data_IF_002233851885
#
_entry.id   IF_002233851885
#
_cell.length_a   1.000
_cell.length_b   1.000
_cell.length_c   1.000
_cell.angle_alpha   90.00
_cell.angle_beta   90.00
_cell.angle_gamma   90.00
#
_symmetry.space_group_name_H-M   'P 1'
#
loop_
_entity.id
_entity.type
_entity.pdbx_description
1 polymer ?
#
# COMPACT_ATOMS: atom_id res chain seq x y z
N UNK A 1 -35.43 -46.77 25.05
CA UNK A 1 -34.25 -46.21 25.01
C UNK A 1 -33.31 -46.19 23.51
N UNK A 2 -33.32 -46.99 22.98
CA UNK A 2 -32.40 -46.68 21.51
C UNK A 2 -32.78 -45.58 20.48
N UNK A 3 -33.91 -45.13 20.13
CA UNK A 3 -34.85 -44.64 19.48
C UNK A 3 -34.39 -43.12 20.20
N UNK A 4 -34.49 -42.69 21.46
CA UNK A 4 -34.27 -41.52 22.05
C UNK A 4 -32.57 -40.91 21.47
N UNK A 5 -31.72 -41.92 21.55
CA UNK A 5 -30.35 -42.06 21.53
C UNK A 5 -30.38 -41.66 19.68
N UNK A 6 -30.76 -42.57 18.69
CA UNK A 6 -30.62 -41.90 17.41
C UNK A 6 -31.23 -40.70 17.15
N UNK A 7 -32.29 -40.48 17.48
CA UNK A 7 -32.82 -38.94 17.43
C UNK A 7 -31.74 -38.21 17.84
N UNK A 8 -31.23 -38.31 19.34
CA UNK A 8 -30.55 -37.27 19.63
C UNK A 8 -28.60 -37.12 18.90
N UNK A 9 -28.44 -38.08 18.15
CA UNK A 9 -27.09 -38.65 17.11
C UNK A 9 -27.52 -37.56 16.07
N UNK A 10 -29.32 -37.99 15.24
CA UNK A 10 -29.43 -37.35 13.88
C UNK A 10 -29.62 -35.76 14.16
N UNK A 11 -30.05 -35.53 15.48
CA UNK A 11 -29.71 -33.77 15.61
C UNK A 11 -28.45 -33.38 15.93
N UNK A 12 -27.24 -33.86 16.57
CA UNK A 12 -25.86 -33.41 16.99
C UNK A 12 -25.38 -33.22 15.44
N UNK A 13 -25.53 -34.44 14.39
CA UNK A 13 -25.05 -34.15 13.49
C UNK A 13 -25.84 -33.02 12.21
N UNK A 14 -27.19 -33.07 12.28
CA UNK A 14 -27.73 -31.72 11.55
C UNK A 14 -26.84 -30.27 12.34
N UNK A 15 -27.26 -30.03 13.27
CA UNK A 15 -26.28 -28.93 14.58
C UNK A 15 -24.64 -28.50 13.95
N UNK A 16 -24.24 -29.88 13.74
CA UNK A 16 -22.96 -29.31 13.10
C UNK A 16 -23.01 -29.80 11.64
N UNK A 17 -23.46 -29.70 10.87
CA UNK A 17 -23.71 -29.70 9.73
C UNK A 17 -24.26 -28.06 9.34
N UNK A 18 -25.06 -27.74 9.64
CA UNK A 18 -25.32 -26.39 9.95
C UNK A 18 -24.05 -25.20 10.39
N UNK A 19 -23.58 -25.71 11.45
CA UNK A 19 -22.52 -24.48 11.78
C UNK A 19 -21.06 -24.71 10.41
N UNK A 20 -20.73 -25.83 9.83
CA UNK A 20 -19.75 -26.39 8.73
C UNK A 20 -20.38 -25.52 8.12
N UNK A 21 -21.60 -25.52 7.46
CA UNK A 21 -21.95 -24.73 5.92
C UNK A 21 -22.16 -23.13 6.95
N UNK A 22 -22.43 -22.60 8.01
CA UNK A 22 -22.25 -21.40 8.36
C UNK A 22 -20.77 -20.50 8.18
N UNK A 23 -20.10 -21.39 8.76
CA UNK A 23 -18.79 -21.35 8.52
C UNK A 23 -17.77 -20.97 6.92
N UNK A 24 -18.44 -21.68 6.49
CA UNK A 24 -18.29 -21.98 4.97
C UNK A 24 -19.05 -21.07 4.15
N UNK A 25 -20.11 -20.71 4.19
CA UNK A 25 -20.88 -19.28 3.64
C UNK A 25 -20.15 -17.96 4.62
N UNK A 26 -19.66 -17.86 5.76
CA UNK A 26 -19.20 -16.96 6.24
C UNK A 26 -18.19 -16.61 5.35
N UNK A 27 -17.23 -17.94 5.20
CA UNK A 27 -15.93 -17.63 4.23
C UNK A 27 -15.76 -17.25 3.14
N UNK A 28 -17.04 -17.59 2.20
CA UNK A 28 -17.39 -17.05 0.81
C UNK A 28 -17.91 -15.95 0.94
N UNK A 29 -18.91 -15.10 1.64
CA UNK A 29 -19.46 -14.53 1.81
C UNK A 29 -18.41 -13.19 2.02
N UNK A 30 -17.54 -13.24 2.93
CA UNK A 30 -16.36 -12.44 3.57
C UNK A 30 -15.42 -12.48 2.56
N UNK A 31 -15.35 -13.23 1.36
CA UNK A 31 -14.22 -13.46 0.28
C UNK A 31 -13.85 -11.89 0.27
N UNK A 32 -12.56 -11.29 -0.09
CA UNK A 32 -12.38 -10.11 -0.44
C UNK A 32 -11.29 -9.98 -1.71
N UNK A 33 -12.09 -9.79 -3.05
CA UNK A 33 -11.85 -9.52 -4.19
C UNK A 33 -10.79 -8.26 -4.31
N UNK A 34 -9.87 -8.05 -4.52
CA UNK A 34 -9.15 -6.72 -4.78
C UNK A 34 -10.07 -5.81 -6.30
N UNK A 35 -10.11 -7.03 -7.11
CA UNK A 35 -10.36 -6.34 -8.30
C UNK A 35 -12.11 -5.96 -8.29
N UNK A 36 -12.48 -6.24 -7.60
CA UNK A 36 -13.83 -5.56 -7.41
C UNK A 36 -14.49 -3.86 -6.41
N UNK A 37 -12.61 -3.75 -5.93
CA UNK A 37 -12.61 -2.17 -5.46
C UNK A 37 -11.75 -1.54 -5.71
N UNK A 38 -11.51 -1.96 -7.51
CA UNK A 38 -10.30 -1.12 -7.69
C UNK A 38 -10.67 0.73 -7.72
N UNK A 39 -12.02 1.04 -8.14
CA UNK A 39 -12.55 2.31 -8.02
C UNK A 39 -13.20 2.85 -6.38
N UNK A 40 -12.96 1.69 -5.56
CA UNK A 40 -13.40 2.82 -4.33
C UNK A 40 -11.85 3.50 -3.90
N UNK A 41 -12.13 4.13 -2.84
CA UNK A 41 -11.99 5.33 -2.63
C UNK A 41 -10.88 4.52 -0.97
N UNK A 42 -9.92 4.63 -0.92
CA UNK A 42 -8.88 4.34 0.34
C UNK A 42 -8.12 4.74 1.13
N UNK A 43 -7.51 6.17 0.22
CA UNK A 43 -7.12 7.30 1.20
C UNK A 43 -7.38 8.82 0.73
N UNK A 44 -7.29 9.55 1.59
CA UNK A 44 -7.95 10.61 0.89
C UNK A 44 -7.08 11.89 2.15
N UNK A 45 -6.47 12.81 1.30
CA UNK A 45 -5.51 14.10 1.19
C UNK A 45 -6.53 15.35 0.98
N UNK A 46 -6.83 16.23 2.24
CA UNK A 46 -7.40 17.61 1.85
C UNK A 46 -8.65 17.17 0.93
N UNK A 47 -9.60 16.01 0.98
CA UNK A 47 -11.16 15.93 0.71
C UNK A 47 -10.68 15.43 -0.70
N UNK A 48 -9.33 14.89 -1.09
CA UNK A 48 -8.80 14.38 -2.57
C UNK A 48 -8.53 12.53 -2.39
N UNK A 49 -9.78 12.22 -3.22
CA UNK A 49 -9.81 10.56 -2.65
C UNK A 49 -8.84 9.99 -3.91
N UNK A 50 -8.38 8.85 -3.15
CA UNK A 50 -7.21 8.38 -4.06
C UNK A 50 -7.83 6.80 -4.41
N UNK A 51 -8.03 6.36 -4.99
CA UNK A 51 -8.54 5.08 -5.38
C UNK A 51 -7.77 3.96 -5.43
N UNK A 52 -8.22 2.52 -5.07
CA UNK A 52 -7.30 1.59 -4.57
C UNK A 52 -6.71 1.04 -5.98
N UNK A 53 -6.93 1.71 -7.24
CA UNK A 53 -6.43 1.80 -8.64
C UNK A 53 -5.16 2.34 -8.49
N UNK A 54 -5.15 3.59 -7.92
CA UNK A 54 -4.08 4.38 -7.81
C UNK A 54 -3.14 4.09 -6.91
N UNK A 55 -3.65 3.76 -5.76
CA UNK A 55 -2.88 2.91 -4.59
C UNK A 55 -2.33 1.61 -5.11
N UNK A 56 -3.03 1.38 -5.85
CA UNK A 56 -2.09 -0.26 -6.47
C UNK A 56 -0.65 -0.03 -7.35
N UNK A 57 -0.48 1.15 -7.34
CA UNK A 57 0.61 1.48 -8.13
C UNK A 57 1.99 1.21 -6.59
N UNK A 58 1.57 2.15 -5.70
CA UNK A 58 2.39 1.86 -4.31
C UNK A 58 2.83 0.82 -3.75
N UNK A 59 1.63 -0.02 -4.02
CA UNK A 59 1.41 -1.83 -3.61
C UNK A 59 2.69 -2.37 -4.04
N UNK A 60 2.59 -2.15 -5.61
CA UNK A 60 3.60 -2.46 -6.90
C UNK A 60 4.77 -2.36 -6.76
N UNK A 61 4.99 -0.98 -6.29
CA UNK A 61 6.46 -0.59 -6.29
C UNK A 61 7.18 -0.96 -4.85
N UNK A 62 6.03 -1.11 -3.68
CA UNK A 62 6.88 -1.89 -2.52
C UNK A 62 6.77 -2.81 -2.63
N UNK A 63 5.95 -3.89 -3.18
CA UNK A 63 6.40 -5.72 -3.03
C UNK A 63 7.40 -5.53 -4.51
N UNK A 64 7.34 -4.88 -5.61
CA UNK A 64 8.47 -5.07 -6.06
C UNK A 64 9.76 -5.00 -5.29
N UNK A 65 9.81 -4.01 -4.61
CA UNK A 65 10.99 -3.69 -3.77
C UNK A 65 11.40 -4.95 -2.24
N UNK A 66 10.22 -5.24 -1.81
CA UNK A 66 10.48 -5.95 -0.67
C UNK A 66 10.86 -7.96 -1.36
N UNK A 67 9.57 -8.05 -2.48
CA UNK A 67 10.13 -9.55 -3.57
C UNK A 67 11.76 -9.53 -3.89
N UNK A 68 12.74 -8.24 -3.90
CA UNK A 68 13.64 -8.40 -4.54
C UNK A 68 14.82 -9.43 -2.87
N UNK A 69 14.20 -8.64 -1.95
CA UNK A 69 14.72 -8.71 -0.67
C UNK A 69 14.48 -10.31 -0.24
N UNK A 70 13.14 -11.01 -0.56
CA UNK A 70 12.79 -12.21 0.23
C UNK A 70 13.78 -13.05 -0.83
N UNK A 71 13.68 -12.56 -1.88
CA UNK A 71 14.18 -13.86 -3.16
C UNK A 71 15.80 -13.91 -2.94
N UNK A 72 16.24 -12.67 -2.52
CA UNK A 72 17.47 -12.65 -1.74
C UNK A 72 17.90 -13.84 -0.66
N UNK A 73 16.78 -13.84 0.23
CA UNK A 73 16.84 -14.39 1.40
C UNK A 73 16.38 -16.09 1.43
N UNK A 74 15.44 -16.05 0.50
CA UNK A 74 14.69 -17.59 0.70
C UNK A 74 14.26 -17.63 -1.18
N UNK A 75 15.22 -17.77 -2.25
CA UNK A 75 14.47 -17.79 -3.60
C UNK A 75 13.43 -18.85 -3.78
N UNK A 76 14.03 -20.00 -2.79
CA UNK A 76 12.65 -21.15 -3.24
C UNK A 76 11.57 -21.05 -2.41
N UNK A 77 11.16 -20.05 -1.57
CA UNK A 77 10.10 -19.46 -0.85
C UNK A 77 10.08 -17.88 -0.43
N UNK A 78 9.79 -17.40 -1.35
CA UNK A 78 10.17 -15.97 -1.10
C UNK A 78 8.88 -15.71 0.23
N UNK A 79 7.59 -16.34 0.31
CA UNK A 79 6.57 -15.85 1.20
C UNK A 79 7.06 -15.92 2.37
N UNK A 80 8.14 -17.14 2.97
CA UNK A 80 8.91 -16.96 4.11
C UNK A 80 9.04 -15.83 4.58
N UNK A 81 10.28 -14.83 3.70
CA UNK A 81 10.45 -13.51 4.05
C UNK A 81 9.21 -12.56 4.32
N UNK A 82 8.22 -12.81 3.69
CA UNK A 82 7.22 -11.69 3.92
C UNK A 82 6.05 -12.70 4.99
N UNK A 83 6.18 -12.98 5.85
CA UNK A 83 5.79 -13.57 6.90
C UNK A 83 6.82 -13.42 7.82
N UNK A 84 8.05 -13.26 7.77
CA UNK A 84 9.09 -12.80 8.78
C UNK A 84 8.56 -11.93 10.11
N UNK A 85 8.73 -11.97 11.30
CA UNK A 85 8.29 -10.82 12.28
C UNK A 85 9.42 -10.07 13.01
N UNK A 86 9.68 -9.09 12.85
CA UNK A 86 10.68 -8.47 12.87
C UNK A 86 10.64 -8.22 14.80
N UNK A 87 11.49 -9.06 15.63
CA UNK A 87 11.15 -8.00 16.80
C UNK A 87 11.89 -7.32 17.47
N UNK A 88 10.89 -5.96 17.45
CA UNK A 88 11.66 -4.29 17.58
C UNK A 88 10.84 -4.02 19.08
N UNK A 89 10.88 -4.23 20.11
CA UNK A 89 9.98 -3.65 20.88
C UNK A 89 8.71 -3.57 20.51
N UNK A 90 8.00 -2.13 21.54
CA UNK A 90 7.07 -2.07 20.53
C UNK A 90 6.78 -1.68 19.12
N UNK A 91 7.53 -1.93 18.46
CA UNK A 91 7.50 -1.61 17.18
C UNK A 91 7.67 -2.90 16.07
N UNK A 92 7.78 -4.14 16.70
CA UNK A 92 7.39 -5.19 16.12
C UNK A 92 6.21 -5.46 15.26
N UNK A 93 6.36 -6.06 14.11
CA UNK A 93 5.53 -6.11 12.60
C UNK A 93 6.12 -6.57 12.29
N UNK A 94 5.10 -7.45 11.36
CA UNK A 94 5.59 -8.37 9.92
C UNK A 94 6.01 -7.93 9.15
N UNK A 95 7.04 -8.65 8.32
CA UNK A 95 7.28 -7.33 6.94
C UNK A 95 5.95 -7.04 5.83
N UNK A 96 5.37 -8.04 5.83
CA UNK A 96 3.73 -7.44 4.87
C UNK A 96 3.44 -6.16 5.74
N UNK A 97 2.99 -5.78 7.06
CA UNK A 97 2.61 -5.17 7.95
C UNK A 97 3.19 -3.40 7.78
N UNK A 98 4.93 -3.94 7.57
CA UNK A 98 5.26 -2.82 7.42
C UNK A 98 5.35 -2.20 5.89
N UNK A 99 5.14 -3.21 4.92
CA UNK A 99 5.48 -2.96 3.42
C UNK A 99 4.10 -2.25 3.60
N UNK A 100 2.87 -2.58 4.22
CA UNK A 100 1.73 -2.33 3.80
C UNK A 100 1.60 -0.56 4.43
N UNK A 101 2.18 -0.57 5.79
CA UNK A 101 2.51 0.94 6.17
C UNK A 101 3.37 1.80 5.44
N UNK A 102 4.43 1.76 4.43
CA UNK A 102 5.29 1.92 4.04
C UNK A 102 4.52 2.14 2.89
N UNK A 103 3.55 1.86 1.61
CA UNK A 103 3.02 1.89 1.05
C UNK A 103 2.02 3.29 1.29
N UNK A 104 0.77 3.33 2.38
CA UNK A 104 0.18 4.02 2.30
C UNK A 104 0.95 5.31 2.83
N UNK A 105 1.69 5.32 3.48
CA UNK A 105 2.41 6.71 3.90
C UNK A 105 3.37 6.68 2.97
N UNK A 106 3.64 6.36 2.05
CA UNK A 106 4.24 6.55 1.05
C UNK A 106 3.35 7.71 0.00
N UNK A 107 2.50 7.10 -0.07
CA UNK A 107 1.22 7.88 -1.25
C UNK A 107 0.25 8.86 -0.77
N UNK A 108 0.33 9.06 1.31
CA UNK A 108 0.04 10.05 1.62
C UNK A 108 1.11 11.28 1.59
N UNK A 109 2.33 10.51 1.86
CA UNK A 109 3.58 11.87 1.87
C UNK A 109 4.05 12.43 0.31
N UNK A 110 3.61 11.72 -0.89
CA UNK A 110 3.65 11.96 -2.31
C UNK A 110 2.41 12.99 -3.06
N UNK A 111 1.11 12.74 -2.38
CA UNK A 111 -0.21 13.70 -2.51
C UNK A 111 0.05 15.08 -2.03
N UNK A 112 0.85 14.82 -0.27
CA UNK A 112 0.97 15.83 0.59
C UNK A 112 1.87 16.50 0.03
N UNK A 113 3.24 16.32 -0.33
CA UNK A 113 4.24 17.29 -1.04
C UNK A 113 3.51 17.58 -2.27
N UNK A 114 2.66 17.00 -3.39
CA UNK A 114 2.21 17.50 -4.85
C UNK A 114 1.72 18.60 -4.49
N UNK A 115 0.38 18.56 -3.70
CA UNK A 115 -0.23 19.90 -3.51
C UNK A 115 0.55 21.03 -2.76
N UNK A 116 1.32 20.68 -1.99
CA UNK A 116 2.21 21.81 -1.55
C UNK A 116 2.60 22.62 -2.64
N UNK A 117 3.67 21.56 -3.67
CA UNK A 117 4.06 22.00 -4.94
C UNK A 117 3.22 22.57 -5.94
N UNK A 118 2.06 22.31 -6.31
CA UNK A 118 0.93 22.76 -6.76
C UNK A 118 0.58 24.30 -5.90
N UNK A 119 0.43 24.13 -4.67
CA UNK A 119 -0.43 25.69 -3.96
C UNK A 119 0.68 26.88 -4.07
N UNK A 120 2.01 26.17 -4.04
CA UNK A 120 2.91 26.97 -4.50
C UNK A 120 3.50 27.13 -5.93
N UNK A 121 2.82 26.70 -7.32
CA UNK A 121 3.20 27.07 -8.42
C UNK A 121 4.38 26.35 -8.85
N UNK A 122 4.81 25.21 -8.25
CA UNK A 122 5.84 24.72 -9.08
C UNK A 122 5.28 23.80 -10.18
N UNK A 123 6.44 23.74 -11.14
CA UNK A 123 6.50 23.05 -12.13
C UNK A 123 7.57 22.38 -12.13
N UNK A 124 7.39 20.92 -13.24
CA UNK A 124 8.89 20.17 -13.76
C UNK A 124 9.20 20.90 -14.97
N UNK A 125 10.42 21.27 -14.84
CA UNK A 125 11.25 21.37 -15.87
C UNK A 125 11.31 20.52 -17.06
N UNK A 126 11.67 20.50 -18.06
CA UNK A 126 11.81 19.46 -19.41
C UNK A 126 12.46 18.55 -18.99
N UNK A 127 13.38 18.52 -18.48
CA UNK A 127 14.42 17.30 -17.73
C UNK A 127 13.85 16.27 -17.12
N UNK A 128 12.81 17.38 -15.84
CA UNK A 128 12.27 16.48 -15.23
C UNK A 128 11.12 15.82 -15.25
N UNK A 129 10.39 16.26 -16.70
CA UNK A 129 9.69 15.31 -16.90
C UNK A 129 9.94 14.61 -17.89
N UNK A 130 11.22 14.68 -18.45
CA UNK A 130 11.24 13.61 -19.27
C UNK A 130 12.23 12.66 -18.47
N UNK A 131 12.57 12.55 -17.67
CA UNK A 131 12.59 11.65 -16.15
C UNK A 131 12.23 11.38 -15.95
N UNK A 132 10.83 12.09 -15.61
CA UNK A 132 9.50 11.07 -15.28
C UNK A 132 8.87 10.27 -15.91
N UNK A 133 8.51 10.64 -16.86
CA UNK A 133 8.31 10.03 -18.34
C UNK A 133 9.23 8.34 -18.50
N UNK A 134 10.44 8.65 -18.23
CA UNK A 134 11.54 7.73 -18.36
C UNK A 134 11.28 6.65 -16.92
N UNK A 135 10.85 6.68 -16.20
CA UNK A 135 10.80 6.58 -14.89
C UNK A 135 9.17 5.78 -15.06
N UNK A 136 7.75 6.06 -15.51
CA UNK A 136 6.63 5.58 -15.95
C UNK A 136 7.43 4.48 -16.90
N UNK A 137 8.01 4.78 -17.94
CA UNK A 137 8.31 3.62 -19.15
C UNK A 137 8.88 2.54 -18.40
N UNK A 138 10.20 2.23 -17.35
CA UNK A 138 10.63 1.24 -16.84
C UNK A 138 9.31 0.93 -15.88
N UNK A 139 8.52 1.09 -15.49
CA UNK A 139 7.85 0.63 -14.27
C UNK A 139 6.68 0.07 -15.20
N UNK A 140 6.23 0.24 -16.12
CA UNK A 140 5.54 -0.09 -17.56
C UNK A 140 6.11 -1.28 -18.18
N UNK A 141 7.31 -1.30 -18.49
CA UNK A 141 8.28 -2.51 -19.03
C UNK A 141 8.69 -3.03 -18.12
N UNK A 142 8.31 -2.83 -16.94
CA UNK A 142 8.75 -3.87 -15.57
C UNK A 142 7.59 -4.94 -15.08
N UNK A 143 6.30 -4.24 -15.33
CA UNK A 143 5.03 -4.71 -14.72
C UNK A 143 4.53 -5.42 -15.95
N UNK A 144 4.23 -7.01 -15.49
CA UNK A 144 3.39 -8.08 -16.30
C UNK A 144 2.22 -7.81 -16.21
N UNK A 145 1.60 -8.46 -17.37
CA UNK A 145 0.20 -8.72 -17.40
C UNK A 145 -0.68 -8.99 -16.76
N UNK A 146 -0.62 -10.29 -15.55
CA UNK A 146 -0.67 -10.29 -14.31
C UNK A 146 -1.08 -9.33 -13.00
N UNK A 147 -0.14 -8.80 -13.14
CA UNK A 147 0.11 -7.60 -12.24
C UNK A 147 -0.48 -5.90 -12.79
N UNK A 148 -0.45 -5.88 -13.83
CA UNK A 148 -1.47 -4.81 -14.51
C UNK A 148 -2.64 -5.38 -14.41
N UNK A 149 -3.43 -6.38 -14.47
CA UNK A 149 -4.63 -6.71 -14.33
C UNK A 149 -5.12 -6.47 -12.77
N UNK A 150 -4.13 -7.12 -11.92
CA UNK A 150 -4.40 -7.34 -10.67
C UNK A 150 -4.74 -5.91 -9.97
N UNK A 151 -3.86 -4.91 -10.54
CA UNK A 151 -3.79 -3.38 -9.88
C UNK A 151 -4.92 -2.46 -10.50
N UNK A 152 -5.06 -3.17 -11.78
CA UNK A 152 -6.40 -1.93 -12.95
C UNK A 152 -5.39 -0.92 -13.55
N UNK A 153 -4.02 -1.19 -12.66
CA UNK A 153 -3.43 0.09 -13.59
C UNK A 153 -3.46 0.16 -15.20
N UNK A 154 -3.53 1.41 -15.70
CA UNK A 154 -3.30 1.71 -16.87
C UNK A 154 -2.00 2.65 -17.29
N UNK A 155 -0.98 2.51 -18.28
CA UNK A 155 -0.21 2.85 -18.91
C UNK A 155 -0.13 4.57 -18.53
N UNK A 156 -1.20 5.33 -18.81
CA UNK A 156 -1.50 6.48 -18.23
C UNK A 156 -1.47 7.23 -17.19
N UNK A 157 -1.66 6.22 -16.48
CA UNK A 157 -2.28 5.91 -15.06
C UNK A 157 -1.08 6.29 -14.18
N UNK A 158 -0.07 5.39 -14.62
CA UNK A 158 1.65 5.14 -14.14
C UNK A 158 2.26 6.16 -14.57
N UNK A 159 1.59 7.18 -16.05
CA UNK A 159 2.38 8.16 -16.35
C UNK A 159 2.34 9.28 -15.94
N UNK A 160 1.45 9.76 -15.43
CA UNK A 160 0.62 10.72 -13.98
C UNK A 160 1.10 10.46 -12.82
N UNK A 161 1.15 9.44 -12.22
CA UNK A 161 1.43 9.09 -10.69
C UNK A 161 3.23 9.06 -10.87
N UNK A 162 4.26 8.88 -11.75
CA UNK A 162 5.24 9.03 -11.87
C UNK A 162 5.68 10.75 -11.84
N UNK A 163 4.77 11.44 -12.75
CA UNK A 163 4.67 12.86 -12.75
C UNK A 163 4.38 13.56 -11.64
N UNK A 164 3.51 12.94 -11.04
CA UNK A 164 2.88 13.15 -9.29
C UNK A 164 4.02 13.20 -8.54
N UNK A 165 4.53 12.62 -8.30
CA UNK A 165 5.55 12.27 -7.74
C UNK A 165 6.80 12.73 -7.62
N UNK A 166 7.33 12.96 -8.82
CA UNK A 166 8.26 13.99 -9.69
C UNK A 166 8.26 15.40 -8.98
N UNK A 167 7.37 15.77 -9.37
CA UNK A 167 6.88 17.18 -8.33
C UNK A 167 7.01 17.42 -7.22
N UNK A 168 6.43 16.18 -6.13
CA UNK A 168 6.41 15.76 -4.69
C UNK A 168 7.49 15.80 -4.23
N UNK A 169 8.77 14.89 -5.25
CA UNK A 169 9.77 15.08 -4.91
C UNK A 169 10.39 16.10 -4.76
N UNK A 170 10.82 16.96 -6.06
CA UNK A 170 11.17 18.25 -6.35
C UNK A 170 10.67 19.16 -4.84
N UNK A 171 9.23 19.03 -4.34
CA UNK A 171 9.05 20.30 -3.25
C UNK A 171 9.47 19.40 -2.15
N UNK A 172 9.63 17.95 -1.79
CA UNK A 172 10.37 17.57 -0.49
C UNK A 172 12.11 18.27 -0.79
N UNK A 173 12.86 17.99 -1.54
CA UNK A 173 13.86 17.86 -2.05
C UNK A 173 14.21 19.93 -1.42
N UNK A 174 13.29 20.70 -2.24
CA UNK A 174 13.41 22.17 -2.10
C UNK A 174 12.97 22.04 0.26
N UNK A 175 12.02 21.49 0.39
CA UNK A 175 11.64 21.48 1.74
C UNK A 175 13.50 21.32 2.48
N UNK A 176 13.87 20.30 2.41
CA UNK A 176 14.81 19.49 2.99
C UNK A 176 16.31 20.75 3.31
N UNK A 177 16.17 21.30 2.61
CA UNK A 177 17.42 22.27 2.10
C UNK A 177 16.66 23.47 3.12
N UNK A 178 15.61 24.09 3.31
CA UNK A 178 14.80 25.02 3.57
C UNK A 178 15.38 25.55 5.48
N UNK A 179 15.30 26.69 6.08
CA UNK A 179 15.92 26.58 7.37
C UNK A 179 15.01 26.58 8.29
N UNK A 180 13.76 26.00 8.06
CA UNK A 180 12.79 24.71 9.28
C UNK A 180 13.19 23.76 9.57
N UNK A 181 13.72 23.08 8.20
CA UNK A 181 14.54 21.64 8.17
C UNK A 181 15.66 21.48 8.52
N UNK A 182 16.29 22.14 8.69
CA UNK A 182 17.84 22.88 9.67
C UNK A 182 17.87 22.90 10.89
N UNK A 183 16.55 22.97 11.50
CA UNK A 183 16.68 23.26 13.08
C UNK A 183 16.58 21.94 13.23
N UNK A 184 16.08 20.88 13.10
CA UNK A 184 16.10 19.04 12.98
C UNK A 184 17.42 18.65 13.04
N UNK A 185 17.59 17.81 14.07
CA UNK A 185 19.36 17.11 14.06
C UNK A 185 18.78 15.36 13.28
N UNK A 186 19.49 15.71 12.41
CA UNK A 186 19.64 14.36 11.27
C UNK A 186 19.84 15.01 9.99
N UNK A 187 19.86 13.94 9.14
CA UNK A 187 20.00 14.37 7.83
C UNK A 187 18.61 14.62 6.95
N UNK A 188 18.40 16.30 6.43
CA UNK A 188 17.32 16.35 6.38
C UNK A 188 17.16 16.01 4.90
N UNK A 189 17.30 15.23 4.00
CA UNK A 189 16.58 14.29 3.09
C UNK A 189 16.06 13.42 3.42
N UNK A 190 16.28 12.98 4.82
CA UNK A 190 15.66 12.17 5.77
C UNK A 190 14.37 12.50 6.53
N UNK A 191 14.63 13.50 6.82
CA UNK A 191 13.57 14.21 8.32
C UNK A 191 12.17 14.46 6.92
N UNK A 192 12.31 14.78 5.79
CA UNK A 192 11.16 15.18 5.11
C UNK A 192 10.62 13.82 4.05
N UNK A 193 11.02 12.71 4.05
CA UNK A 193 10.76 11.34 4.07
C UNK A 193 9.23 11.17 4.95
N UNK A 194 8.52 10.42 4.38
CA UNK A 194 7.22 9.80 4.89
C UNK A 194 7.36 9.29 6.67
N UNK A 195 8.48 9.12 6.63
CA UNK A 195 8.65 8.69 8.19
C UNK A 195 10.22 9.53 9.44
N UNK A 196 9.91 10.68 8.39
CA UNK A 196 11.16 11.72 9.07
C UNK A 196 10.55 12.68 9.78
N UNK A 197 10.99 12.74 10.68
CA UNK A 197 10.72 13.55 12.04
C UNK A 197 10.03 14.93 11.63
N UNK A 198 10.53 15.70 10.77
CA UNK A 198 10.36 16.93 10.27
C UNK A 198 8.22 16.91 9.24
N UNK A 199 8.58 15.64 8.85
CA UNK A 199 7.86 15.24 7.99
C UNK A 199 6.25 15.18 9.10
N UNK A 200 6.59 13.68 10.31
CA UNK A 200 5.57 13.91 10.56
C UNK A 200 5.28 14.83 11.91
N UNK A 201 6.14 16.09 12.44
CA UNK A 201 5.69 17.14 13.34
C UNK A 201 5.39 18.43 12.64
N UNK A 202 5.72 18.72 11.20
CA UNK A 202 5.32 19.97 10.79
C UNK A 202 4.35 19.36 9.30
N UNK A 203 4.39 18.38 8.65
CA UNK A 203 3.71 19.01 7.64
C UNK A 203 2.76 17.84 7.67
N UNK A 204 2.65 16.67 7.97
CA UNK A 204 1.29 15.97 8.19
C UNK A 204 0.10 16.29 8.74
N UNK A 205 0.55 17.19 10.20
CA UNK A 205 -0.61 17.48 10.69
C UNK A 205 -1.23 18.71 10.02
N UNK A 206 -0.54 18.97 9.05
CA UNK A 206 -1.35 20.79 8.41
C UNK A 206 -2.53 20.47 7.24
N UNK A 207 -2.89 18.67 7.27
CA UNK A 207 -3.65 18.29 6.41
C UNK A 207 -4.37 17.22 7.17
N UNK A 208 -5.77 16.94 6.15
CA UNK A 208 -6.41 16.24 6.71
C UNK A 208 -6.59 14.82 6.02
N UNK A 209 -5.57 13.93 6.50
CA UNK A 209 -6.24 12.28 5.54
C UNK A 209 -6.99 11.56 6.21
N UNK A 210 -7.34 10.48 5.80
CA UNK A 210 -8.30 9.45 5.52
C UNK A 210 -7.82 8.51 5.12
N UNK A 211 -8.08 7.42 5.84
CA UNK A 211 -7.55 5.33 5.21
C UNK A 211 -9.30 4.92 5.95
N UNK A 212 -9.22 4.19 4.51
CA UNK A 212 -10.56 3.26 4.68
C UNK A 212 -9.95 1.79 5.08
N UNK A 213 -10.07 1.61 6.53
CA UNK A 213 -9.40 0.52 7.03
C UNK A 213 -10.46 -0.78 6.87
N UNK A 214 -11.55 -0.83 6.34
CA UNK A 214 -12.67 -1.60 6.12
C UNK A 214 -12.20 -2.28 4.52
N UNK A 215 -10.93 -1.69 4.08
CA UNK A 215 -10.86 -2.49 3.11
C UNK A 215 -9.08 -2.23 2.80
N UNK A 216 -8.27 -1.72 3.39
CA UNK A 216 -6.88 -1.59 4.05
C UNK A 216 -6.32 -3.06 4.65
N UNK A 217 -7.46 -3.22 5.45
CA UNK A 217 -6.99 -4.56 6.44
C UNK A 217 -7.47 -6.06 5.64
N UNK A 218 -8.05 -5.79 4.68
CA UNK A 218 -8.49 -6.93 3.71
C UNK A 218 -7.45 -7.29 3.14
N UNK A 219 -6.65 -6.34 2.69
CA UNK A 219 -4.92 -6.26 1.89
C UNK A 219 -4.18 -6.89 2.84
N UNK A 220 -3.26 -7.64 2.32
CA UNK A 220 -2.52 -8.62 2.43
C UNK A 220 -1.02 -8.22 1.41
N UNK A 221 0.11 -7.19 1.65
CA UNK A 221 0.99 -7.05 1.36
C UNK A 221 1.78 -8.11 0.45
N UNK A 222 2.99 -8.44 -0.53
CA UNK A 222 3.46 -9.94 -0.66
C UNK A 222 2.75 -10.80 -1.66
N UNK A 223 1.37 -10.64 -1.82
CA UNK A 223 0.12 -11.19 -2.07
C UNK A 223 -0.46 -10.37 -4.10
N UNK A 224 -0.31 -9.36 -3.78
CA UNK A 224 -1.29 -8.60 -4.60
C UNK A 224 -0.59 -8.24 -6.41
N UNK A 225 0.68 -8.32 -6.58
CA UNK A 225 1.76 -8.40 -7.12
C UNK A 225 2.94 -9.08 -7.30
N UNK A 226 2.51 -10.38 -6.22
CA UNK A 226 3.90 -11.08 -6.36
C UNK A 226 3.55 -11.95 -5.17
N UNK A 227 3.96 -13.33 -5.40
CA UNK A 227 3.49 -14.52 -4.86
C UNK A 227 2.38 -14.92 -5.26
N UNK A 228 1.48 -14.35 -5.84
CA UNK A 228 -0.01 -14.54 -6.64
C UNK A 228 -0.26 -15.77 -6.29
N UNK A 229 0.27 -16.76 -6.52
CA UNK A 229 -0.23 -18.52 -6.78
C UNK A 229 -0.42 -18.71 -4.99
#
# INVERSE_FOLDING_TARGET
MKVSLKKAVIAIIIANSILIAGAICGRILGRFDYTEHLDDPVIAVDGVNITLREFGYYIYEVEAFVQKQALLYDPENPKHWWNTHFSAGMDSQFVCDYAKKVAINSCIADELYYREAMGKGLMLSSAEEKSAASKAQETIGSMDALQMSATGLSEAMITEICRKQSLASKYAMSLAVSEGVSAYPGDPYKLVNWDGEYYLEEVLPRHVTWTNEDILDKITLGKITVNMQ
#
